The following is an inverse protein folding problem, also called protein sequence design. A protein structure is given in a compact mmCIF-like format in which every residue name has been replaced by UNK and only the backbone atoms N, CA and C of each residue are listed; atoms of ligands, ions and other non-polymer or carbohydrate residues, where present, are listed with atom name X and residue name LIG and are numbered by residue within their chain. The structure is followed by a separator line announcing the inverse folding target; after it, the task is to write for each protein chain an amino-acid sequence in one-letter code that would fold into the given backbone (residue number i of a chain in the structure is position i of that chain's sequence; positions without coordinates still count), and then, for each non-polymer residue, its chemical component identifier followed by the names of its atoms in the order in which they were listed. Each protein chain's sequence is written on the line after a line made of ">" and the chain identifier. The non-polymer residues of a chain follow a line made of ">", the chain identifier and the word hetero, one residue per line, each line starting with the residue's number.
data_IF_268125768046
#
_entry.id   IF_268125768046
#
_cell.length_a   1.000
_cell.length_b   1.000
_cell.length_c   1.000
_cell.angle_alpha   90.00
_cell.angle_beta   90.00
_cell.angle_gamma   90.00
#
_symmetry.space_group_name_H-M   'P 1'
#
loop_
_entity.id
_entity.type
_entity.pdbx_description
1 polymer ?
#
# COMPACT_ATOMS: atom_id res chain seq x y z
N UNK A 1 -12.85 -17.32 28.06
CA UNK A 1 -12.88 -16.49 27.38
C UNK A 1 -11.17 -16.42 27.10
N UNK A 2 -10.37 -16.75 27.84
CA UNK A 2 -8.86 -15.90 27.92
C UNK A 2 -7.86 -17.30 27.20
N UNK A 3 -8.04 -17.26 26.46
CA UNK A 3 -7.12 -18.33 25.67
C UNK A 3 -6.86 -17.63 24.10
N UNK A 4 -7.13 -16.31 23.95
CA UNK A 4 -6.77 -16.32 22.24
C UNK A 4 -5.75 -15.42 22.18
N UNK A 5 -5.67 -14.45 23.56
CA UNK A 5 -4.91 -13.27 23.54
C UNK A 5 -3.23 -13.69 23.69
N UNK A 6 -3.12 -14.48 24.67
CA UNK A 6 -1.65 -14.76 24.37
C UNK A 6 -1.23 -15.52 23.40
N UNK A 7 -1.54 -16.28 22.06
CA UNK A 7 -1.58 -16.37 21.09
C UNK A 7 -0.98 -15.92 20.06
N UNK A 8 -1.87 -14.85 19.87
CA UNK A 8 -1.67 -13.67 19.02
C UNK A 8 -0.11 -13.02 19.86
N UNK A 9 -0.02 -13.00 20.77
CA UNK A 9 1.27 -12.01 21.25
C UNK A 9 2.56 -13.29 20.92
N UNK A 10 2.52 -14.48 21.53
CA UNK A 10 3.32 -15.35 21.20
C UNK A 10 4.05 -15.75 19.50
N UNK A 11 2.98 -15.56 18.75
CA UNK A 11 2.89 -15.71 17.44
C UNK A 11 4.27 -14.49 16.62
N UNK A 12 3.80 -13.29 17.59
CA UNK A 12 4.96 -12.06 17.28
C UNK A 12 6.12 -12.12 17.36
N UNK A 13 6.41 -12.83 18.54
CA UNK A 13 8.24 -12.89 18.98
C UNK A 13 8.87 -13.95 18.27
N UNK A 14 8.36 -14.82 17.82
CA UNK A 14 8.64 -15.55 16.99
C UNK A 14 9.13 -15.33 14.98
N UNK A 15 10.56 -14.54 14.95
CA UNK A 15 10.40 -14.04 13.95
C UNK A 15 10.25 -14.75 12.47
N UNK A 16 9.21 -16.02 12.18
CA UNK A 16 8.61 -16.58 11.60
C UNK A 16 7.80 -15.94 10.37
N UNK A 17 8.72 -15.85 8.77
CA UNK A 17 8.24 -15.26 8.42
C UNK A 17 7.34 -16.24 7.36
N UNK A 18 6.49 -15.94 7.01
CA UNK A 18 5.08 -16.65 6.53
C UNK A 18 4.74 -16.58 4.75
N UNK A 19 5.62 -16.97 4.15
CA UNK A 19 5.59 -16.68 2.37
C UNK A 19 3.94 -16.72 1.91
N UNK A 20 3.42 -15.65 1.22
CA UNK A 20 2.04 -16.38 0.59
C UNK A 20 1.68 -17.38 0.33
N UNK A 21 0.84 -18.19 0.19
CA UNK A 21 0.55 -19.60 -0.08
C UNK A 21 0.35 -19.43 -1.99
N UNK A 22 1.07 -20.64 -2.31
CA UNK A 22 0.99 -20.31 -4.19
C UNK A 22 -0.37 -20.51 -4.70
N UNK A 23 -1.37 -20.80 -4.11
CA UNK A 23 -2.85 -20.44 -5.20
C UNK A 23 -3.04 -18.87 -4.76
N UNK A 24 -2.63 -17.91 -4.59
CA UNK A 24 -2.97 -16.55 -4.53
C UNK A 24 -1.57 -15.94 -5.29
N UNK A 25 -0.82 -16.19 -5.81
CA UNK A 25 0.50 -15.65 -5.77
C UNK A 25 -0.10 -15.22 -7.30
N UNK A 26 -0.17 -15.95 -8.17
CA UNK A 26 -0.35 -15.31 -9.83
C UNK A 26 -1.49 -14.75 -9.80
N UNK A 27 -2.22 -14.21 -8.73
CA UNK A 27 -3.62 -13.18 -9.41
C UNK A 27 -3.15 -12.19 -8.15
N UNK A 28 -1.71 -11.25 -7.32
CA UNK A 28 -1.60 -10.62 -7.01
C UNK A 28 -1.07 -10.18 -8.18
N UNK A 29 -1.36 -8.45 -7.35
CA UNK A 29 -1.14 -7.51 -8.32
C UNK A 29 0.18 -6.47 -7.98
N UNK A 30 0.84 -7.24 -6.67
CA UNK A 30 2.20 -7.35 -6.96
C UNK A 30 3.00 -8.30 -6.66
N UNK A 31 4.01 -9.08 -7.56
CA UNK A 31 4.19 -10.29 -7.40
C UNK A 31 5.44 -10.61 -6.54
N UNK A 32 6.29 -9.84 -6.23
CA UNK A 32 7.34 -9.70 -5.39
C UNK A 32 7.96 -8.40 -4.53
N UNK A 33 8.33 -8.33 -3.56
CA UNK A 33 8.65 -7.95 -2.83
C UNK A 33 9.91 -6.60 -3.32
N UNK A 34 10.81 -6.78 -4.47
CA UNK A 34 11.23 -6.02 -5.02
C UNK A 34 10.61 -5.36 -6.28
N UNK A 35 9.13 -5.79 -6.70
CA UNK A 35 8.39 -5.23 -7.01
C UNK A 35 7.61 -4.02 -6.62
N UNK A 36 7.60 -4.52 -5.34
CA UNK A 36 6.67 -3.90 -4.27
C UNK A 36 7.98 -2.57 -4.00
N UNK A 37 9.10 -2.33 -3.15
CA UNK A 37 9.87 -1.60 -3.12
C UNK A 37 10.27 -0.37 -4.27
N UNK A 38 9.94 -0.84 -5.50
CA UNK A 38 10.43 0.29 -6.73
C UNK A 38 8.90 0.72 -6.85
N UNK A 39 7.46 0.44 -6.38
CA UNK A 39 6.47 1.00 -6.82
C UNK A 39 6.67 1.86 -5.48
N UNK A 40 6.76 1.66 -4.55
CA UNK A 40 7.02 2.40 -3.10
C UNK A 40 8.16 3.81 -3.21
N UNK A 41 8.94 3.31 -3.97
CA UNK A 41 10.25 4.57 -4.24
C UNK A 41 9.57 5.41 -5.08
N UNK A 42 9.15 4.99 -5.85
CA UNK A 42 8.80 6.02 -6.74
C UNK A 42 7.73 6.69 -6.16
N UNK A 43 6.76 6.07 -5.43
CA UNK A 43 5.58 6.85 -4.71
C UNK A 43 6.31 7.95 -3.80
N UNK A 44 7.75 7.65 -3.48
CA UNK A 44 7.96 8.22 -2.37
C UNK A 44 8.79 9.88 -3.38
N UNK A 45 9.15 9.48 -4.06
CA UNK A 45 10.23 10.07 -4.96
C UNK A 45 9.49 10.84 -6.02
N UNK A 46 8.43 10.61 -6.92
CA UNK A 46 7.12 11.64 -7.38
C UNK A 46 5.97 10.89 -7.29
N UNK A 47 5.85 11.58 -5.89
CA UNK A 47 4.19 11.43 -5.91
C UNK A 47 3.08 11.75 -6.58
N UNK A 48 2.95 12.85 -7.20
CA UNK A 48 2.18 13.46 -8.15
C UNK A 48 1.96 12.38 -8.96
N UNK A 49 3.38 11.81 -9.92
CA UNK A 49 3.50 11.36 -11.12
C UNK A 49 2.42 10.01 -11.27
N UNK A 50 2.75 9.58 -9.23
CA UNK A 50 2.71 8.09 -9.23
C UNK A 50 1.57 8.22 -9.26
N UNK A 51 0.70 8.58 -8.06
CA UNK A 51 -0.85 8.97 -7.91
C UNK A 51 -1.61 9.38 -9.24
N UNK A 52 -1.06 10.27 -10.61
CA UNK A 52 -1.86 10.45 -11.22
C UNK A 52 -2.27 9.43 -12.09
N UNK A 53 -0.99 8.52 -12.76
CA UNK A 53 -0.97 7.36 -13.22
C UNK A 53 -2.24 6.70 -12.54
N UNK A 54 -1.96 6.21 -11.22
CA UNK A 54 -2.93 5.17 -10.67
C UNK A 54 -4.42 5.52 -11.03
N UNK A 55 -4.61 6.79 -10.70
CA UNK A 55 -5.90 7.78 -10.35
C UNK A 55 -6.23 7.36 -12.16
N UNK A 56 -5.86 7.87 -12.97
CA UNK A 56 -6.26 7.40 -14.90
C UNK A 56 -6.18 5.91 -15.06
N UNK A 57 -5.33 4.73 -14.33
CA UNK A 57 -5.58 3.68 -14.66
C UNK A 57 -7.22 2.98 -14.00
N UNK A 58 -7.23 3.22 -12.59
CA UNK A 58 -7.91 2.58 -11.77
C UNK A 58 -9.48 3.23 -11.71
N UNK A 59 -9.15 4.41 -12.09
CA UNK A 59 -11.11 5.06 -12.20
C UNK A 59 -11.26 5.66 -13.15
N UNK A 60 -12.47 6.02 -13.64
CA UNK A 60 -13.37 6.32 -14.45
C UNK A 60 -13.66 8.11 -13.92
N UNK A 61 -13.28 9.06 -14.58
CA UNK A 61 -13.38 10.78 -14.30
C UNK A 61 -14.73 10.89 -15.49
N UNK A 62 -15.62 11.71 -14.05
CA UNK A 62 -16.30 12.45 -15.60
C UNK A 62 -15.81 13.91 -15.39
N UNK A 63 -15.18 14.29 -15.14
CA UNK A 63 -13.72 15.34 -15.02
C UNK A 63 -12.59 15.03 -14.67
N UNK A 64 -11.84 15.45 -15.38
CA UNK A 64 -10.29 15.41 -14.81
C UNK A 64 -9.82 16.35 -13.63
N UNK A 65 -8.94 15.60 -12.32
CA UNK A 65 -8.55 16.73 -11.93
C UNK A 65 -7.84 17.89 -12.20
N UNK A 66 -7.66 19.12 -11.57
CA UNK A 66 -6.78 20.11 -11.73
C UNK A 66 -4.88 19.93 -11.13
N UNK A 67 -5.27 19.31 -9.73
CA UNK A 67 -3.95 19.32 -9.40
C UNK A 67 -3.98 17.90 -8.15
N UNK A 68 -2.88 16.64 -8.41
CA UNK A 68 -2.83 15.87 -7.99
C UNK A 68 -2.50 15.51 -6.71
N UNK A 69 -1.66 16.38 -5.95
CA UNK A 69 -1.14 16.15 -4.68
C UNK A 69 -1.24 18.03 -4.10
N UNK A 70 -1.50 17.93 -2.81
CA UNK A 70 -2.08 19.18 -2.30
C UNK A 70 -1.81 19.23 -0.57
N UNK A 71 -0.26 19.24 0.19
CA UNK A 71 -0.71 19.49 1.26
C UNK A 71 0.04 20.76 2.14
N UNK A 72 -0.01 20.66 3.24
CA UNK A 72 0.33 21.91 4.15
C UNK A 72 0.45 21.11 5.60
N UNK A 73 1.32 20.88 6.30
CA UNK A 73 1.62 20.86 7.55
C UNK A 73 1.30 21.60 8.76
N UNK A 74 1.30 22.94 8.34
CA UNK A 74 0.82 23.64 9.68
C UNK A 74 -0.04 24.68 9.78
N UNK A 75 -0.97 24.24 8.97
CA UNK A 75 -2.66 24.42 8.86
C UNK A 75 -3.11 22.98 9.19
N UNK A 76 -4.31 23.34 10.34
CA UNK A 76 -4.97 22.02 10.45
C UNK A 76 -6.00 22.16 9.09
N UNK A 77 -6.79 20.95 8.96
CA UNK A 77 -7.61 20.86 7.69
C UNK A 77 -8.82 21.44 8.18
N UNK A 78 -9.20 23.24 7.49
CA UNK A 78 -10.30 23.51 7.87
C UNK A 78 -11.76 22.82 7.91
#
# INVERSE_FOLDING_TARGET
>A
MAKNEDKIVSLLQAGATFAPPTEGQDQARVKSMDEYNAAYQRSMEDPEGFWAERAEELVTWDKKWDKVLEYDFDKPPT
#
